data_IF_239098068583
#
_entry.id   IF_239098068583
#
_cell.length_a   1.000
_cell.length_b   1.000
_cell.length_c   1.000
_cell.angle_alpha   90.00
_cell.angle_beta   90.00
_cell.angle_gamma   90.00
#
_symmetry.space_group_name_H-M   'P 1'
#
loop_
_entity.id
_entity.type
_entity.pdbx_description
1 polymer ?
#
# COMPACT_ATOMS: atom_id res chain seq x y z
N UNK A 1 -10.32 19.21 -19.60
CA UNK A 1 -10.47 19.54 -18.00
C UNK A 1 -11.43 20.13 -17.78
N UNK A 2 -12.45 19.94 -16.51
CA UNK A 2 -12.73 21.25 -16.07
C UNK A 2 -11.92 21.80 -15.42
N UNK A 3 -11.87 23.49 -15.81
CA UNK A 3 -11.15 24.27 -14.94
C UNK A 3 -12.43 25.07 -14.10
N UNK A 4 -11.89 25.04 -12.99
CA UNK A 4 -12.98 25.91 -11.72
C UNK A 4 -12.18 26.54 -10.57
N UNK A 5 -12.67 27.57 -10.48
CA UNK A 5 -12.18 28.79 -9.06
C UNK A 5 -12.02 27.58 -7.98
N UNK A 6 -11.41 27.85 -6.83
CA UNK A 6 -11.44 27.17 -6.12
C UNK A 6 -12.16 28.06 -5.21
N UNK A 7 -13.32 27.43 -4.26
CA UNK A 7 -14.36 28.37 -3.08
C UNK A 7 -14.33 27.49 -2.10
N UNK A 8 -14.53 27.49 -0.98
CA UNK A 8 -14.88 26.72 0.13
C UNK A 8 -15.62 25.71 -0.47
N UNK A 9 -16.91 26.06 -0.67
CA UNK A 9 -18.10 24.97 -1.30
C UNK A 9 -17.42 24.00 -2.41
N UNK A 10 -16.72 24.44 -3.13
CA UNK A 10 -15.85 23.54 -4.49
C UNK A 10 -14.94 22.95 -3.70
N UNK A 11 -14.60 22.80 -2.78
CA UNK A 11 -13.20 22.09 -1.97
C UNK A 11 -14.41 20.53 -1.26
N UNK A 12 -15.58 21.27 -0.53
CA UNK A 12 -16.29 20.13 0.48
C UNK A 12 -16.71 19.82 -1.10
N UNK A 13 -17.48 20.02 -2.18
CA UNK A 13 -18.10 19.15 -3.08
C UNK A 13 -17.30 18.14 -3.81
N UNK A 14 -15.56 18.37 -4.20
CA UNK A 14 -14.84 17.64 -4.43
C UNK A 14 -14.27 16.44 -3.44
N UNK A 15 -14.03 16.95 -2.38
CA UNK A 15 -13.66 15.91 -1.30
C UNK A 15 -14.92 14.42 -0.94
N UNK A 16 -16.10 15.36 -1.01
CA UNK A 16 -17.52 14.43 -1.07
C UNK A 16 -17.30 13.73 -1.94
N UNK A 17 -17.19 13.93 -3.69
CA UNK A 17 -17.22 13.49 -4.54
C UNK A 17 -15.46 12.18 -4.73
N UNK A 18 -14.82 12.46 -4.38
CA UNK A 18 -13.84 11.44 -4.07
C UNK A 18 -14.14 10.47 -3.22
N UNK A 19 -14.67 10.47 -1.91
CA UNK A 19 -15.19 9.92 -1.06
C UNK A 19 -15.81 9.62 -1.48
N UNK A 20 -16.96 9.02 -2.68
CA UNK A 20 -17.46 8.50 -3.34
C UNK A 20 -16.71 7.23 -3.90
N UNK A 21 -16.01 7.40 -4.01
CA UNK A 21 -15.03 6.28 -4.36
C UNK A 21 -14.59 5.18 -3.96
N UNK A 22 -14.50 5.21 -2.01
CA UNK A 22 -14.39 4.71 -1.35
C UNK A 22 -14.88 3.30 -1.38
N UNK A 23 -13.92 2.33 -1.04
CA UNK A 23 -14.23 0.76 -1.00
C UNK A 23 -15.89 0.53 -0.22
N UNK A 24 -15.77 1.69 0.98
CA UNK A 24 -16.76 1.76 2.37
C UNK A 24 -17.98 2.04 1.69
N UNK A 25 -17.97 1.82 0.32
CA UNK A 25 -19.36 2.52 -0.07
C UNK A 25 -20.04 1.72 -0.97
N UNK A 26 -19.34 0.26 -0.98
CA UNK A 26 -19.41 -0.64 -1.98
C UNK A 26 -20.26 -1.96 -1.29
N UNK A 27 -21.59 -1.69 -0.71
CA UNK A 27 -22.62 -2.68 -0.17
C UNK A 27 -23.25 -3.41 -0.58
N UNK A 28 -23.12 -3.14 -1.90
CA UNK A 28 -23.78 -4.69 -2.95
C UNK A 28 -22.49 -5.37 -3.32
N UNK A 29 -21.24 -5.17 -2.83
CA UNK A 29 -20.21 -6.26 -3.28
C UNK A 29 -19.45 -7.03 -2.01
N UNK A 30 -20.02 -6.81 -0.74
CA UNK A 30 -19.70 -6.64 0.58
C UNK A 30 -20.22 -8.37 1.04
N UNK A 31 -21.21 -8.60 0.34
CA UNK A 31 -22.19 -9.83 0.51
C UNK A 31 -21.48 -10.88 0.10
N UNK A 32 -21.36 -11.13 -1.41
CA UNK A 32 -20.54 -11.56 -2.44
C UNK A 32 -19.12 -11.57 -1.86
N UNK A 33 -18.53 -10.83 -0.99
CA UNK A 33 -17.09 -11.28 -0.47
C UNK A 33 -17.42 -12.08 0.33
N UNK A 34 -18.29 -11.98 1.27
CA UNK A 34 -18.28 -12.55 2.65
C UNK A 34 -18.89 -13.24 2.92
N UNK A 35 -19.65 -13.97 1.25
CA UNK A 35 -19.85 -15.61 0.51
C UNK A 35 -18.60 -16.16 0.71
N UNK A 36 -17.68 -15.60 -0.29
CA UNK A 36 -16.55 -16.48 -0.72
C UNK A 36 -15.55 -16.43 0.36
N UNK A 37 -15.37 -15.70 1.50
CA UNK A 37 -14.50 -15.78 2.55
C UNK A 37 -15.09 -17.25 3.79
N UNK A 38 -16.43 -17.19 3.89
CA UNK A 38 -17.08 -18.19 4.70
C UNK A 38 -16.62 -19.03 3.89
N UNK A 39 -17.15 -19.72 2.33
CA UNK A 39 -16.93 -20.92 2.28
C UNK A 39 -15.24 -21.39 1.74
N UNK A 40 -14.52 -20.24 1.78
CA UNK A 40 -12.92 -21.02 1.81
C UNK A 40 -12.41 -20.60 2.96
N UNK A 41 -12.98 -20.58 4.24
CA UNK A 41 -12.78 -21.15 5.55
C UNK A 41 -13.78 -22.15 6.44
N UNK A 42 -14.70 -22.83 5.25
CA UNK A 42 -14.83 -23.74 5.20
C UNK A 42 -15.06 -24.70 4.74
N UNK A 43 -15.14 -24.88 3.34
CA UNK A 43 -14.46 -25.59 2.51
C UNK A 43 -13.03 -25.56 1.56
N UNK A 44 -12.28 -25.16 2.37
CA UNK A 44 -10.45 -25.02 2.31
C UNK A 44 -10.55 -24.73 0.64
N UNK A 45 -9.72 -25.89 0.05
CA UNK A 45 -9.27 -25.75 -1.47
C UNK A 45 -9.92 -25.79 -2.37
N UNK A 46 -11.17 -26.95 -1.63
CA UNK A 46 -12.37 -27.11 -2.73
C UNK A 46 -13.00 -25.96 -3.27
N UNK A 47 -12.97 -25.20 -2.05
CA UNK A 47 -13.88 -23.82 -2.37
C UNK A 47 -12.99 -22.71 -3.17
N UNK A 48 -11.44 -22.67 -3.18
CA UNK A 48 -10.45 -21.97 -3.37
C UNK A 48 -10.62 -22.25 -5.41
N UNK A 49 -11.05 -23.56 -5.44
CA UNK A 49 -10.54 -23.89 -6.75
C UNK A 49 -12.21 -23.95 -7.67
N UNK A 50 -12.85 -23.85 -6.80
CA UNK A 50 -14.17 -23.89 -7.76
C UNK A 50 -14.25 -22.26 -7.91
N UNK A 51 -13.99 -21.35 -6.94
CA UNK A 51 -14.00 -19.80 -7.55
C UNK A 51 -13.30 -19.44 -8.56
N UNK A 52 -11.49 -20.08 -8.58
CA UNK A 52 -10.61 -19.75 -9.65
C UNK A 52 -11.19 -20.29 -11.07
N UNK A 53 -11.60 -21.54 -11.06
CA UNK A 53 -12.49 -21.95 -12.47
C UNK A 53 -13.50 -21.10 -12.89
N UNK A 54 -14.62 -20.59 -11.68
CA UNK A 54 -15.80 -19.54 -11.84
C UNK A 54 -15.37 -18.06 -12.47
N UNK A 55 -14.51 -17.33 -11.64
CA UNK A 55 -13.76 -16.10 -12.03
C UNK A 55 -12.68 -16.25 -12.66
N UNK A 56 -11.67 -17.05 -13.09
CA UNK A 56 -10.43 -17.29 -13.94
C UNK A 56 -10.13 -17.64 -15.19
N UNK A 57 -11.38 -18.68 -15.09
CA UNK A 57 -11.81 -19.81 -16.17
C UNK A 57 -10.36 -20.93 -16.21
N UNK A 58 -9.78 -21.02 -14.85
CA UNK A 58 -9.17 -21.91 -14.91
C UNK A 58 -8.85 -23.24 -13.95
N UNK A 59 -9.02 -24.25 -14.30
CA UNK A 59 -9.11 -25.02 -13.38
C UNK A 59 -7.62 -25.80 -13.29
N UNK A 60 -7.65 -25.73 -11.53
CA UNK A 60 -6.82 -25.93 -10.65
C UNK A 60 -7.26 -27.34 -9.39
N UNK A 61 -5.96 -27.46 -9.43
CA UNK A 61 -6.05 -28.52 -8.35
C UNK A 61 -4.92 -28.66 -7.30
N UNK A 62 -4.99 -29.39 -6.19
CA UNK A 62 -3.42 -29.32 -5.26
C UNK A 62 -2.32 -29.76 -5.70
N UNK A 63 -2.08 -30.04 -6.79
CA UNK A 63 -1.04 -30.14 -7.74
C UNK A 63 -0.69 -29.41 -8.33
N UNK A 64 -1.29 -28.05 -9.01
CA UNK A 64 -1.31 -27.47 -9.86
C UNK A 64 -1.56 -26.21 -9.11
N UNK A 65 -2.04 -25.88 -8.33
CA UNK A 65 -2.36 -24.10 -7.52
C UNK A 65 -1.06 -23.88 -7.21
N UNK A 66 0.15 -24.18 -6.68
CA UNK A 66 1.07 -23.77 -6.89
C UNK A 66 2.25 -23.76 -8.01
N UNK A 67 2.61 -22.87 -8.20
CA UNK A 67 4.19 -22.34 -10.01
C UNK A 67 5.02 -23.59 -8.64
N UNK A 68 5.47 -24.48 -10.46
CA UNK A 68 6.60 -24.86 -10.25
C UNK A 68 7.95 -24.58 -10.65
N UNK A 69 9.28 -25.14 -10.72
CA UNK A 69 10.30 -24.25 -10.75
C UNK A 69 10.43 -24.55 -12.28
N UNK A 70 10.11 -25.65 -12.78
CA UNK A 70 9.88 -25.93 -14.55
C UNK A 70 9.05 -24.75 -15.13
N UNK A 71 7.77 -23.98 -14.47
CA UNK A 71 7.12 -22.83 -15.06
C UNK A 71 7.97 -21.46 -14.90
N UNK A 72 8.58 -21.77 -13.88
CA UNK A 72 9.77 -20.62 -13.74
C UNK A 72 10.60 -20.84 -14.77
N UNK A 73 11.39 -21.46 -14.62
CA UNK A 73 12.81 -21.68 -15.53
C UNK A 73 12.05 -21.13 -17.50
N UNK A 74 10.62 -21.93 -18.00
CA UNK A 74 9.95 -21.51 -18.83
C UNK A 74 9.84 -19.94 -19.00
N UNK A 75 9.40 -19.37 -17.93
CA UNK A 75 9.23 -18.16 -17.93
C UNK A 75 10.41 -17.53 -18.32
N UNK A 76 11.24 -18.05 -17.73
CA UNK A 76 13.02 -17.30 -17.99
C UNK A 76 13.32 -17.20 -19.37
N UNK A 77 13.09 -18.33 -19.83
CA UNK A 77 13.37 -18.68 -21.26
C UNK A 77 12.20 -17.68 -22.24
N UNK A 78 11.18 -17.46 -21.62
CA UNK A 78 10.49 -16.16 -22.73
C UNK A 78 10.28 -14.66 -22.34
N UNK A 79 10.43 -14.46 -20.96
CA UNK A 79 11.35 -12.95 -20.95
C UNK A 79 12.35 -12.13 -21.30
N UNK A 80 12.04 -11.14 -22.27
CA UNK A 80 13.72 -10.27 -22.77
C UNK A 80 14.37 -10.70 -21.46
N UNK A 81 15.58 -11.12 -21.72
CA UNK A 81 17.06 -10.64 -21.02
C UNK A 81 17.28 -9.09 -20.42
N UNK A 82 16.96 -8.43 -21.64
CA UNK A 82 17.29 -6.99 -21.41
C UNK A 82 16.08 -6.80 -20.17
N UNK A 83 14.90 -6.97 -20.64
CA UNK A 83 13.90 -6.25 -19.53
C UNK A 83 14.35 -7.42 -18.10
N UNK A 84 14.86 -8.50 -18.26
CA UNK A 84 15.45 -9.05 -17.34
C UNK A 84 16.46 -8.01 -16.04
N UNK A 85 17.03 -7.81 -16.79
CA UNK A 85 18.50 -6.32 -16.44
C UNK A 85 17.62 -4.57 -16.09
N UNK A 86 16.70 -4.64 -16.52
CA UNK A 86 16.12 -3.49 -16.05
C UNK A 86 15.24 -3.60 -14.57
N UNK A 87 14.37 -5.30 -14.48
CA UNK A 87 13.87 -5.27 -13.69
C UNK A 87 15.18 -5.29 -11.94
N UNK A 88 16.34 -6.06 -12.40
CA UNK A 88 17.33 -5.97 -11.87
C UNK A 88 18.12 -4.66 -11.25
N UNK A 89 17.95 -3.74 -11.86
CA UNK A 89 18.53 -2.21 -11.54
C UNK A 89 17.73 -1.33 -10.89
N UNK A 90 15.82 -1.34 -11.30
CA UNK A 90 14.96 -1.46 -10.46
C UNK A 90 14.93 -2.22 -8.93
N UNK A 91 14.89 -3.31 -8.88
CA UNK A 91 15.38 -3.98 -7.47
C UNK A 91 16.66 -3.16 -6.32
N UNK A 92 17.86 -3.09 -7.13
CA UNK A 92 18.80 -2.19 -6.58
C UNK A 92 18.40 -1.12 -5.96
N UNK A 93 17.49 -0.23 -6.58
CA UNK A 93 17.07 1.05 -6.13
C UNK A 93 16.15 0.90 -5.04
N UNK A 94 15.34 0.39 -5.50
CA UNK A 94 14.14 -0.51 -4.00
C UNK A 94 14.88 -1.01 -2.88
N UNK A 95 15.70 -1.91 -2.85
CA UNK A 95 16.53 -2.18 -2.16
C UNK A 95 17.37 -1.27 -1.04
N UNK A 96 18.15 -0.39 -2.14
CA UNK A 96 19.11 0.50 -1.59
C UNK A 96 17.90 1.39 -0.48
N UNK A 97 17.14 2.02 -1.01
CA UNK A 97 16.20 3.13 -0.31
C UNK A 97 15.38 2.06 0.94
N UNK A 98 15.03 0.95 0.67
CA UNK A 98 14.14 0.08 1.91
C UNK A 98 15.13 -0.03 2.92
N UNK A 99 16.57 -0.34 2.92
CA UNK A 99 17.84 -0.53 3.77
C UNK A 99 17.86 0.54 4.71
N UNK A 100 17.40 2.11 4.65
CA UNK A 100 17.38 3.59 5.30
C UNK A 100 16.45 3.32 6.06
N UNK A 101 15.43 2.01 5.57
CA UNK A 101 14.17 2.09 6.46
C UNK A 101 14.50 1.18 7.86
N UNK A 102 15.33 0.60 7.57
CA UNK A 102 15.76 -0.64 8.68
C UNK A 102 15.64 0.20 9.90
N UNK A 103 15.35 -0.34 11.26
CA UNK A 103 15.19 -0.17 12.57
C UNK A 103 16.02 -1.83 13.24
N UNK A 104 16.57 -1.07 14.48
CA UNK A 104 17.23 -2.15 15.46
C UNK A 104 16.29 -2.05 16.36
N UNK A 105 16.50 -2.88 17.21
CA UNK A 105 16.04 -3.77 18.65
C UNK A 105 17.25 -2.13 19.44
N UNK A 106 16.81 -1.84 20.73
CA UNK A 106 17.48 -1.03 21.30
C UNK A 106 16.76 -1.65 22.96
N UNK A 107 17.41 -0.90 24.00
CA UNK A 107 17.73 -0.89 24.97
C UNK A 107 18.50 0.03 25.92
N UNK A 108 17.77 0.51 27.24
CA UNK A 108 18.35 1.53 27.84
C UNK A 108 18.37 0.42 29.38
N UNK A 109 19.70 1.21 30.17
CA UNK A 109 20.02 0.85 31.44
C UNK A 109 19.96 1.91 32.57
N UNK A 110 19.73 1.69 33.64
CA UNK A 110 19.86 2.71 34.74
C UNK A 110 21.08 1.82 35.95
N UNK A 111 21.55 2.96 36.41
CA UNK A 111 22.10 2.52 37.66
C UNK A 111 21.53 1.52 38.63
N UNK A 112 20.34 1.82 39.13
CA UNK A 112 19.80 0.99 40.08
C UNK A 112 19.30 -0.63 39.01
N UNK A 113 20.10 -0.83 38.33
CA UNK A 113 19.78 -2.28 37.45
C UNK A 113 18.56 -2.66 36.60
N UNK A 114 17.71 -1.53 36.81
CA UNK A 114 16.64 -1.37 35.44
C UNK A 114 16.96 -1.09 33.88
N UNK A 115 16.96 -2.32 33.00
CA UNK A 115 16.51 -2.28 31.82
C UNK A 115 15.25 -2.43 31.34
N UNK A 116 15.00 -1.40 29.75
CA UNK A 116 13.95 -0.81 29.40
C UNK A 116 14.53 -1.41 28.07
N UNK A 117 13.44 -1.65 26.93
CA UNK A 117 13.97 -1.74 25.26
C UNK A 117 12.56 -2.00 24.53
N UNK A 118 13.02 -2.11 23.37
CA UNK A 118 12.15 -2.38 22.52
C UNK A 118 13.06 -3.14 21.08
N UNK A 119 12.34 -4.70 21.68
CA UNK A 119 12.58 -5.65 20.69
C UNK A 119 11.81 -5.65 19.20
N UNK A 120 12.73 -5.48 18.01
CA UNK A 120 12.11 -6.27 17.00
C UNK A 120 12.39 -7.03 16.29
N UNK A 121 10.65 -7.59 15.97
CA UNK A 121 10.89 -9.11 15.35
C UNK A 121 10.31 -9.11 14.32
N UNK A 122 10.70 -9.87 13.23
CA UNK A 122 9.88 -9.34 11.31
C UNK A 122 9.30 -10.75 11.69
N UNK A 123 7.94 -10.64 10.90
CA UNK A 123 6.75 -11.74 10.59
C UNK A 123 7.52 -12.56 9.84
N UNK A 124 6.33 -14.12 10.45
CA UNK A 124 7.00 -15.28 9.91
C UNK A 124 7.03 -15.58 8.26
N UNK A 125 5.36 -14.99 8.06
CA UNK A 125 4.96 -15.26 7.10
C UNK A 125 4.17 -14.29 6.49
N UNK A 126 4.20 -13.60 5.37
CA UNK A 126 3.51 -12.98 4.45
C UNK A 126 3.11 -13.01 2.87
N UNK A 127 1.97 -12.72 2.99
CA UNK A 127 1.03 -13.23 1.96
C UNK A 127 1.01 -11.95 1.12
N UNK A 128 1.59 -11.81 -0.26
CA UNK A 128 2.31 -11.10 -1.34
C UNK A 128 0.93 -10.85 -2.08
N UNK A 129 -0.23 -10.22 -2.43
CA UNK A 129 -1.16 -10.52 -3.70
C UNK A 129 -1.02 -9.13 -5.08
N UNK A 130 -0.73 -9.51 -6.04
CA UNK A 130 -0.28 -9.52 -7.41
C UNK A 130 -1.77 -9.22 -8.21
N UNK A 131 -1.96 -8.10 -8.71
CA UNK A 131 -3.12 -8.46 -9.61
C UNK A 131 -2.74 -9.07 -10.80
N UNK A 132 -3.93 -9.75 -12.01
CA UNK A 132 -3.65 -10.01 -13.15
C UNK A 132 -4.89 -9.56 -13.78
N UNK A 133 -4.96 -10.07 -14.95
CA UNK A 133 -5.77 -9.32 -16.10
C UNK A 133 -5.38 -8.56 -17.14
N UNK A 134 -5.66 -7.84 -17.80
CA UNK A 134 -5.56 -6.80 -18.71
C UNK A 134 -3.78 -6.52 -18.79
N UNK A 135 -3.08 -6.72 -17.87
CA UNK A 135 -2.10 -5.73 -17.58
C UNK A 135 -0.98 -7.11 -16.49
N UNK A 136 0.42 -6.96 -17.20
CA UNK A 136 1.50 -7.54 -15.92
C UNK A 136 1.94 -6.47 -15.08
N UNK A 137 2.03 -6.74 -13.49
CA UNK A 137 2.67 -5.82 -12.56
C UNK A 137 3.56 -6.17 -12.43
N UNK A 138 4.70 -6.27 -12.62
CA UNK A 138 6.23 -6.66 -12.32
C UNK A 138 6.69 -5.56 -11.12
N UNK A 139 6.36 -4.71 -11.20
CA UNK A 139 6.68 -3.51 -10.26
C UNK A 139 6.15 -3.62 -8.83
N UNK A 140 4.74 -4.24 -8.93
CA UNK A 140 3.81 -4.59 -7.58
C UNK A 140 4.62 -5.61 -7.24
N UNK A 141 5.36 -6.64 -7.51
CA UNK A 141 5.45 -7.73 -7.13
C UNK A 141 7.42 -7.31 -6.80
N UNK A 142 8.06 -6.06 -6.61
CA UNK A 142 8.82 -5.81 -6.27
C UNK A 142 8.80 -4.86 -5.21
N UNK A 143 7.74 -4.04 -4.97
CA UNK A 143 7.60 -3.00 -4.39
C UNK A 143 6.81 -3.73 -3.17
N UNK A 144 6.22 -4.93 -3.16
CA UNK A 144 5.82 -5.77 -1.93
C UNK A 144 6.76 -6.59 -1.68
N UNK A 145 7.66 -7.20 -2.19
CA UNK A 145 8.59 -8.42 -1.62
C UNK A 145 9.96 -7.77 -1.46
N UNK A 146 10.32 -6.43 -1.90
CA UNK A 146 11.30 -6.45 -1.56
C UNK A 146 11.81 -5.69 0.21
N UNK A 147 10.57 -5.04 0.49
CA UNK A 147 10.37 -4.21 1.98
C UNK A 147 10.00 -5.83 2.65
N UNK A 148 9.51 -6.78 2.55
CA UNK A 148 9.67 -7.83 3.68
C UNK A 148 10.75 -8.42 3.47
N UNK A 149 11.39 -8.66 2.38
CA UNK A 149 12.67 -9.33 2.57
C UNK A 149 13.83 -8.62 3.56
N UNK A 150 13.85 -7.18 3.11
CA UNK A 150 14.77 -6.60 4.19
C UNK A 150 14.63 -6.38 5.87
N UNK A 151 13.12 -6.74 5.89
CA UNK A 151 12.78 -6.67 7.48
C UNK A 151 13.05 -7.78 7.81
N UNK A 152 13.06 -8.91 6.51
CA UNK A 152 13.63 -10.24 7.20
C UNK A 152 12.64 -11.22 7.78
N UNK A 153 11.61 -11.01 7.02
CA UNK A 153 10.69 -11.90 6.73
C UNK A 153 11.13 -13.47 6.19
N UNK A 154 10.65 -14.43 6.58
CA UNK A 154 10.95 -15.85 6.81
C UNK A 154 10.38 -16.71 5.58
N UNK A 155 9.32 -16.16 5.24
CA UNK A 155 8.46 -16.97 3.92
C UNK A 155 7.42 -15.89 3.33
N UNK A 156 7.51 -15.83 2.32
CA UNK A 156 6.90 -15.00 1.48
C UNK A 156 5.93 -15.34 0.55
N UNK A 157 4.91 -15.97 0.69
CA UNK A 157 3.82 -16.47 -0.28
C UNK A 157 3.14 -15.09 -1.31
N UNK A 158 3.44 -15.64 -2.62
CA UNK A 158 2.82 -14.58 -3.65
C UNK A 158 1.36 -15.42 -4.11
N UNK A 159 0.80 -14.30 -4.34
CA UNK A 159 -0.66 -14.80 -5.25
C UNK A 159 -0.58 -13.96 -6.32
N UNK A 160 -1.48 -14.67 -7.34
CA UNK A 160 -1.73 -13.94 -8.65
C UNK A 160 -2.40 -14.74 -9.20
N UNK A 161 -3.45 -14.03 -9.89
CA UNK A 161 -4.20 -15.10 -11.06
C UNK A 161 -3.73 -15.47 -12.09
N UNK A 162 -4.17 -16.73 -12.75
CA UNK A 162 -3.32 -17.35 -13.57
C UNK A 162 -4.45 -17.03 -15.27
N UNK A 163 -3.96 -17.33 -16.15
CA UNK A 163 -4.93 -17.34 -17.58
C UNK A 163 -5.34 -18.48 -16.87
N UNK A 164 -6.42 -18.69 -18.47
CA UNK A 164 -7.22 -19.70 -18.64
C UNK A 164 -6.46 -21.02 -19.07
N UNK A 165 -5.44 -21.16 -19.29
CA UNK A 165 -4.35 -22.18 -19.59
C UNK A 165 -3.98 -22.51 -18.12
N UNK A 166 -3.75 -21.77 -17.12
CA UNK A 166 -3.44 -22.32 -15.70
C UNK A 166 -1.91 -21.53 -15.50
N UNK A 167 -1.52 -21.12 -16.68
CA UNK A 167 -0.25 -20.36 -16.35
C UNK A 167 -0.15 -18.65 -15.91
N UNK A 168 0.73 -18.41 -14.99
CA UNK A 168 1.27 -17.06 -14.81
C UNK A 168 1.67 -16.81 -16.13
N UNK A 169 1.65 -15.14 -16.01
CA UNK A 169 2.42 -14.26 -16.75
C UNK A 169 4.06 -14.40 -16.61
N UNK A 170 4.36 -14.65 -17.82
CA UNK A 170 5.85 -14.70 -17.45
C UNK A 170 7.22 -13.73 -17.03
N UNK A 171 6.64 -12.70 -16.96
CA UNK A 171 7.40 -11.11 -16.68
C UNK A 171 6.79 -11.11 -15.22
N UNK A 172 5.86 -11.45 -14.43
CA UNK A 172 5.28 -11.33 -13.19
C UNK A 172 6.13 -12.67 -12.24
N UNK A 173 6.19 -14.16 -13.22
CA UNK A 173 6.94 -15.14 -12.18
C UNK A 173 8.64 -14.67 -11.94
N UNK A 174 9.26 -14.25 -13.18
CA UNK A 174 10.99 -13.59 -13.68
C UNK A 174 10.75 -12.76 -12.15
N UNK A 175 9.61 -11.36 -12.31
CA UNK A 175 10.08 -10.76 -11.40
C UNK A 175 9.74 -11.14 -9.58
N UNK A 176 9.01 -12.04 -9.52
CA UNK A 176 9.01 -12.80 -8.39
C UNK A 176 10.42 -13.96 -7.63
N UNK A 177 10.64 -14.58 -8.87
CA UNK A 177 11.87 -15.22 -8.84
C UNK A 177 13.22 -14.08 -8.26
N UNK A 178 13.01 -13.15 -9.05
CA UNK A 178 14.18 -12.02 -8.88
C UNK A 178 14.42 -11.39 -7.90
N UNK A 179 13.00 -11.07 -6.97
CA UNK A 179 12.49 -10.46 -5.43
C UNK A 179 13.02 -11.48 -4.43
N UNK A 180 12.76 -12.32 -4.74
CA UNK A 180 12.96 -13.68 -3.90
C UNK A 180 11.44 -14.33 -3.28
N UNK A 181 10.53 -14.56 -4.23
CA UNK A 181 9.35 -14.94 -3.58
C UNK A 181 9.67 -16.32 -3.13
N UNK A 182 9.14 -16.75 -1.93
CA UNK A 182 9.42 -18.09 -1.45
C UNK A 182 8.51 -19.26 -1.97
N UNK A 183 7.10 -18.62 -2.33
CA UNK A 183 6.16 -19.68 -3.32
C UNK A 183 5.24 -18.99 -3.97
N UNK A 184 4.67 -19.49 -5.00
CA UNK A 184 3.51 -18.39 -5.93
C UNK A 184 2.39 -19.38 -5.75
N UNK A 185 1.38 -18.88 -6.02
CA UNK A 185 0.02 -19.45 -5.93
C UNK A 185 -0.89 -19.02 -7.03
N UNK A 186 -1.59 -19.98 -8.21
CA UNK A 186 -1.78 -19.53 -8.73
C UNK A 186 -3.41 -19.09 -8.79
N UNK A 187 -3.51 -18.36 -7.95
CA UNK A 187 -4.71 -17.84 -7.70
C UNK A 187 -5.12 -16.59 -7.54
N UNK A 188 -6.34 -15.55 -7.51
CA UNK A 188 -6.59 -14.14 -7.63
C UNK A 188 -8.06 -14.01 -6.74
N UNK A 189 -8.28 -12.63 -6.96
CA UNK A 189 -9.88 -12.46 -5.90
C UNK A 189 -9.84 -12.48 -4.44
N UNK A 190 -10.74 -12.33 -4.00
CA UNK A 190 -11.60 -12.57 -2.59
C UNK A 190 -11.22 -13.90 -2.23
N UNK A 191 -11.01 -15.28 -2.76
CA UNK A 191 -10.61 -16.64 -2.70
C UNK A 191 -9.04 -16.49 -2.62
N UNK A 192 -8.37 -16.25 -2.63
CA UNK A 192 -7.28 -15.43 -2.84
C UNK A 192 -6.48 -15.04 -1.43
N UNK A 193 -7.68 -14.05 -0.90
CA UNK A 193 -7.08 -13.22 0.12
C UNK A 193 -7.48 -13.79 1.38
N UNK A 194 -8.78 -14.71 1.11
CA UNK A 194 -9.53 -15.89 2.43
C UNK A 194 -8.66 -17.08 2.54
N UNK A 195 -8.32 -17.42 1.22
CA UNK A 195 -6.91 -18.83 1.68
C UNK A 195 -5.45 -18.04 2.38
N UNK A 196 -5.10 -16.93 2.02
CA UNK A 196 -3.79 -16.71 2.73
C UNK A 196 -4.29 -16.17 3.92
N UNK A 197 -5.35 -15.58 4.49
CA UNK A 197 -5.74 -15.25 6.19
C UNK A 197 -6.52 -16.06 6.52
N UNK A 198 -7.15 -17.11 6.61
CA UNK A 198 -7.71 -18.50 7.05
C UNK A 198 -6.62 -20.04 6.99
N UNK A 199 -5.74 -19.96 5.77
CA UNK A 199 -4.72 -21.41 5.34
C UNK A 199 -5.86 -22.23 4.86
N UNK A 200 -5.07 -23.24 3.77
CA UNK A 200 -6.04 -24.33 3.02
C UNK A 200 -5.09 -25.68 3.02
N UNK A 201 -5.34 -26.52 3.17
CA UNK A 201 -4.35 -27.52 2.88
C UNK A 201 -3.20 -27.20 1.98
N UNK A 202 -3.27 -26.39 0.85
CA UNK A 202 -2.58 -26.22 -0.29
C UNK A 202 -1.81 -24.84 0.01
N UNK A 203 -2.50 -24.07 0.51
CA UNK A 203 -1.91 -22.81 1.15
C UNK A 203 -2.14 -21.99 2.26
N UNK A 204 -0.47 -22.06 2.86
CA UNK A 204 -0.67 -21.59 4.40
C UNK A 204 -0.86 -20.34 4.68
N UNK A 205 -1.57 -20.49 5.83
CA UNK A 205 -1.76 -18.78 6.55
C UNK A 205 -0.84 -17.98 6.83
N UNK A 206 -1.04 -16.92 6.76
CA UNK A 206 0.06 -15.83 7.24
C UNK A 206 -0.41 -14.62 7.98
N UNK A 207 0.50 -14.06 8.54
CA UNK A 207 0.63 -13.37 9.37
C UNK A 207 0.02 -11.80 9.17
N UNK A 208 0.70 -11.52 7.32
CA UNK A 208 0.02 -9.85 6.64
C UNK A 208 -0.31 -10.39 5.60
N UNK A 209 -1.46 -9.88 5.37
CA UNK A 209 -1.46 -9.72 3.68
C UNK A 209 -1.26 -8.32 2.96
N UNK A 210 -0.28 -8.23 1.81
CA UNK A 210 0.29 -6.62 1.36
C UNK A 210 0.27 -7.19 -0.54
N UNK A 211 -0.31 -5.95 -0.94
CA UNK A 211 -0.88 -5.80 -1.75
C UNK A 211 -1.78 -5.28 -2.69
N UNK A 212 -1.84 -4.50 -3.51
CA UNK A 212 -3.22 -3.39 -4.29
C UNK A 212 -3.64 -4.96 -5.23
N UNK A 213 -5.25 -4.62 -5.03
CA UNK A 213 -6.05 -5.28 -6.06
C UNK A 213 -7.44 -4.47 -6.58
N UNK A 214 -8.45 -4.98 -7.15
CA UNK A 214 -9.86 -4.66 -7.40
C UNK A 214 -10.64 -4.80 -6.09
N UNK A 215 -11.63 -4.38 -6.44
CA UNK A 215 -12.88 -4.00 -4.86
C UNK A 215 -13.43 -4.99 -4.01
N UNK A 216 -12.83 -6.25 -4.75
CA UNK A 216 -13.42 -7.29 -4.31
C UNK A 216 -11.61 -7.62 -3.06
N UNK A 217 -10.97 -7.71 -3.80
CA UNK A 217 -10.13 -7.54 -2.90
C UNK A 217 -9.54 -6.72 -1.77
N UNK A 218 -10.20 -5.45 -2.04
CA UNK A 218 -10.30 -4.58 -0.96
C UNK A 218 -11.11 -4.90 0.07
N UNK A 219 -12.00 -5.09 -0.72
CA UNK A 219 -13.24 -5.91 0.68
C UNK A 219 -12.98 -6.82 1.48
N UNK A 220 -12.07 -8.01 0.54
CA UNK A 220 -11.79 -8.97 1.13
C UNK A 220 -10.92 -8.69 2.58
N UNK A 221 -9.48 -8.08 2.23
CA UNK A 221 -8.70 -7.43 2.83
C UNK A 221 -9.53 -6.79 3.86
N UNK A 222 -9.99 -5.93 3.68
CA UNK A 222 -11.02 -5.14 5.10
C UNK A 222 -11.96 -6.57 5.78
N UNK A 223 -12.35 -7.45 5.57
CA UNK A 223 -13.21 -8.06 5.95
C UNK A 223 -12.34 -9.28 6.91
N UNK A 224 -11.06 -9.53 6.49
CA UNK A 224 -10.48 -10.68 7.34
C UNK A 224 -9.27 -9.68 7.91
N UNK A 225 -9.48 -8.49 8.12
CA UNK A 225 -8.60 -7.52 9.06
C UNK A 225 -8.84 -8.32 10.76
N UNK A 226 -7.93 -7.94 11.64
CA UNK A 226 -7.93 -8.72 12.39
C UNK A 226 -7.74 -10.25 13.04
N UNK A 227 -7.98 -11.13 11.90
CA UNK A 227 -7.54 -12.48 12.11
C UNK A 227 -5.59 -12.29 11.03
N UNK A 228 -5.79 -11.84 10.35
CA UNK A 228 -4.66 -11.29 9.62
C UNK A 228 -3.78 -9.65 9.44
N UNK A 229 -3.07 -9.16 9.18
CA UNK A 229 -2.65 -7.74 9.09
C UNK A 229 -2.70 -7.46 7.73
N UNK A 230 -3.27 -6.18 7.02
CA UNK A 230 -3.55 -5.86 6.21
C UNK A 230 -2.37 -4.86 5.84
N UNK A 231 -1.82 -4.07 5.06
CA UNK A 231 -1.10 -2.80 4.25
C UNK A 231 -2.21 -1.90 4.60
N UNK A 232 -3.15 -1.44 3.76
CA UNK A 232 -4.44 -0.64 3.97
C UNK A 232 -5.59 -0.96 3.02
N UNK A 233 -6.69 -0.24 2.99
CA UNK A 233 -7.97 -0.22 2.17
C UNK A 233 -7.67 0.17 0.85
N UNK A 234 -7.05 -0.32 0.00
CA UNK A 234 -6.44 0.72 -1.63
C UNK A 234 -8.11 1.03 -1.58
N UNK A 235 -8.05 2.55 -2.29
CA UNK A 235 -9.19 2.69 -3.23
C UNK A 235 -8.42 3.05 -4.74
N UNK A 236 -9.49 3.63 -5.73
CA UNK A 236 -8.79 3.56 -6.73
C UNK A 236 -7.67 5.08 -6.77
N UNK A 237 -6.86 5.15 -7.77
CA UNK A 237 -5.61 5.70 -8.33
C UNK A 237 -5.43 7.16 -7.95
N UNK A 238 -4.61 8.09 -7.41
CA UNK A 238 -5.19 9.32 -7.39
C UNK A 238 -3.73 10.37 -7.60
N UNK A 239 -3.53 11.22 -8.52
CA UNK A 239 -2.67 12.09 -8.34
C UNK A 239 -3.04 13.33 -8.46
N UNK A 240 -2.47 14.51 -7.70
CA UNK A 240 -2.20 15.69 -7.29
C UNK A 240 -0.85 16.24 -7.40
N UNK A 241 -1.17 17.29 -9.00
CA UNK A 241 0.00 18.37 -9.06
C UNK A 241 -0.42 19.84 -8.43
N UNK A 242 0.68 20.10 -7.83
CA UNK A 242 0.84 21.75 -7.34
C UNK A 242 1.69 22.32 -8.03
N UNK A 243 1.16 23.23 -8.94
CA UNK A 243 2.19 23.83 -9.62
C UNK A 243 1.72 25.33 -10.11
N UNK A 244 2.71 26.42 -10.04
CA UNK A 244 3.05 27.71 -10.16
C UNK A 244 3.33 27.93 -11.79
N UNK A 245 2.93 29.45 -12.04
CA UNK A 245 3.33 29.66 -13.45
C UNK A 245 4.70 29.48 -13.95
N UNK A 246 5.66 28.62 -13.76
CA UNK A 246 6.93 28.20 -14.03
C UNK A 246 7.11 26.89 -14.52
N UNK A 247 5.62 26.18 -14.28
CA UNK A 247 5.65 25.17 -14.44
C UNK A 247 5.37 24.38 -15.92
N UNK A 248 6.06 23.82 -16.99
CA UNK A 248 5.67 23.37 -18.22
C UNK A 248 4.40 22.52 -18.18
N UNK A 249 3.63 23.46 -18.90
CA UNK A 249 1.91 22.57 -19.28
C UNK A 249 1.67 21.23 -19.83
N UNK A 250 2.70 20.95 -20.46
CA UNK A 250 2.43 19.62 -21.15
C UNK A 250 3.09 18.63 -20.34
N UNK A 251 4.05 18.99 -19.40
CA UNK A 251 4.37 18.18 -18.20
C UNK A 251 3.80 18.13 -17.67
N UNK A 252 3.34 18.84 -16.98
CA UNK A 252 2.05 18.72 -15.91
C UNK A 252 1.07 18.09 -16.63
N UNK A 253 0.26 17.97 -17.98
CA UNK A 253 -0.80 17.14 -18.93
C UNK A 253 -0.05 15.88 -18.91
N UNK A 254 0.82 15.68 -19.18
CA UNK A 254 1.24 14.52 -18.88
C UNK A 254 0.89 13.13 -17.80
N UNK A 255 1.63 13.97 -16.63
CA UNK A 255 1.72 13.59 -15.39
C UNK A 255 0.60 13.18 -14.91
N UNK A 256 -0.73 14.43 -14.97
CA UNK A 256 -2.18 13.72 -14.81
C UNK A 256 -2.63 12.48 -15.67
N UNK A 257 -2.19 12.51 -17.15
CA UNK A 257 -2.84 11.84 -17.96
C UNK A 257 -1.86 10.51 -17.28
N UNK A 258 -0.96 10.11 -16.62
CA UNK A 258 -0.66 8.74 -16.39
C UNK A 258 -0.97 7.95 -15.04
N UNK A 259 -1.90 9.06 -14.49
CA UNK A 259 -2.66 8.41 -13.46
C UNK A 259 -4.16 8.04 -13.87
N UNK A 260 -4.75 8.34 -14.37
CA UNK A 260 -6.18 8.83 -15.12
C UNK A 260 -5.89 7.53 -15.99
N UNK A 261 -5.16 7.24 -16.56
CA UNK A 261 -5.27 5.86 -17.58
C UNK A 261 -4.72 4.38 -16.62
N UNK A 262 -5.09 4.58 -15.11
CA UNK A 262 -5.05 3.18 -14.54
C UNK A 262 -6.63 2.91 -14.59
N UNK A 263 -7.63 3.94 -14.06
CA UNK A 263 -8.77 3.43 -13.73
C UNK A 263 -9.88 4.55 -14.40
N UNK A 264 -10.85 4.07 -14.82
CA UNK A 264 -12.90 5.16 -14.82
C UNK A 264 -12.80 6.05 -13.42
N UNK A 265 -12.12 5.45 -12.55
CA UNK A 265 -12.34 5.87 -11.05
C UNK A 265 -11.12 6.55 -10.62
N UNK A 266 -9.80 6.54 -11.30
CA UNK A 266 -8.47 7.25 -10.88
C UNK A 266 -9.11 8.79 -10.92
N UNK A 267 -8.19 9.74 -10.19
CA UNK A 267 -8.42 11.03 -10.12
C UNK A 267 -7.24 12.02 -10.33
N UNK A 268 -7.44 12.84 -11.04
CA UNK A 268 -6.32 13.96 -11.65
C UNK A 268 -6.56 15.24 -11.24
N UNK A 269 -6.02 15.65 -10.34
CA UNK A 269 -6.02 17.39 -9.91
C UNK A 269 -5.39 18.05 -10.06
N UNK A 270 -5.38 19.26 -10.87
CA UNK A 270 -4.22 20.19 -10.72
C UNK A 270 -4.28 21.45 -9.78
N UNK A 271 -3.79 21.76 -8.85
CA UNK A 271 -3.99 22.98 -8.15
C UNK A 271 -2.89 24.20 -8.46
N UNK A 272 -3.32 25.47 -8.90
CA UNK A 272 -2.67 26.51 -9.64
C UNK A 272 -2.99 27.75 -9.16
N UNK A 273 -2.30 28.79 -8.89
CA UNK A 273 -2.26 30.40 -8.88
C UNK A 273 -2.37 30.93 -9.90
N UNK A 274 -2.33 29.79 -11.26
CA UNK A 274 -2.11 30.79 -12.60
C UNK A 274 -3.23 30.38 -13.43
N UNK A 275 -4.34 31.65 -13.86
CA UNK A 275 -5.43 30.52 -14.63
C UNK A 275 -4.77 30.64 -16.11
N UNK A 276 -3.64 31.29 -16.75
CA UNK A 276 -2.94 30.89 -17.81
C UNK A 276 -1.98 29.15 -18.12
N UNK A 277 -1.42 29.05 -17.03
CA UNK A 277 -0.94 27.50 -16.61
C UNK A 277 -2.39 26.60 -16.78
N UNK A 278 -3.90 26.97 -16.17
CA UNK A 278 -4.63 26.08 -16.25
C UNK A 278 -5.11 25.42 -17.31
N UNK A 279 -5.27 27.04 -18.56
CA UNK A 279 -5.79 26.93 -19.90
C UNK A 279 -4.62 25.68 -20.77
N UNK A 280 -3.39 26.24 -20.70
CA UNK A 280 -2.66 25.84 -21.16
C UNK A 280 -2.42 24.28 -21.04
N UNK A 281 -2.59 23.70 -19.64
CA UNK A 281 -2.52 22.56 -18.92
C UNK A 281 -4.16 21.63 -19.71
N UNK A 282 -4.75 22.24 -20.08
CA UNK A 282 -6.74 22.02 -20.33
C UNK A 282 -6.25 21.61 -22.22
N UNK A 283 -5.40 22.65 -22.54
CA UNK A 283 -5.29 22.47 -24.23
C UNK A 283 -4.78 21.03 -24.54
N UNK A 284 -3.17 21.02 -23.48
CA UNK A 284 -2.37 19.96 -23.17
C UNK A 284 -3.09 18.66 -23.35
N UNK A 285 -3.64 18.57 -22.58
CA UNK A 285 -4.63 17.14 -21.87
C UNK A 285 -5.58 16.85 -23.44
N UNK A 286 -5.91 17.69 -23.72
CA UNK A 286 -7.25 17.59 -25.25
C UNK A 286 -6.12 17.18 -26.18
N UNK A 287 -4.97 17.09 -25.95
CA UNK A 287 -4.11 17.18 -27.73
C UNK A 287 -3.12 15.86 -27.52
N UNK A 288 -3.15 15.51 -25.97
CA UNK A 288 -2.55 14.03 -25.45
C UNK A 288 -4.05 13.34 -25.72
N UNK A 289 -5.05 13.31 -25.23
CA UNK A 289 -6.64 12.31 -25.95
C UNK A 289 -6.93 11.72 -26.96
N UNK A 290 -5.98 12.68 -27.89
CA UNK A 290 -6.12 12.21 -29.37
C UNK A 290 -4.97 11.17 -30.16
N UNK A 291 -3.78 10.48 -29.47
CA UNK A 291 -2.82 9.73 -29.15
C UNK A 291 -2.47 8.96 -28.65
N UNK A 292 -3.06 9.12 -27.25
CA UNK A 292 -3.16 7.95 -26.28
C UNK A 292 -3.74 6.69 -26.57
N UNK A 293 -3.80 6.04 -26.47
CA UNK A 293 -3.99 4.18 -26.63
C UNK A 293 -5.62 4.18 -25.62
N UNK A 294 -5.21 4.31 -24.37
CA UNK A 294 -6.26 4.35 -23.20
C UNK A 294 -6.85 5.75 -23.32
N UNK A 295 -7.58 6.24 -24.43
CA UNK A 295 -8.19 7.37 -24.24
C UNK A 295 -10.04 7.53 -23.82
N UNK A 296 -10.06 6.57 -24.13
CA UNK A 296 -11.76 6.09 -23.36
C UNK A 296 -11.69 5.86 -22.04
N UNK A 297 -10.42 5.33 -21.64
CA UNK A 297 -10.52 5.24 -19.71
C UNK A 297 -10.04 6.41 -19.33
N UNK A 298 -9.19 6.83 -19.51
CA UNK A 298 -8.67 8.25 -19.48
C UNK A 298 -9.79 9.34 -19.18
N UNK A 299 -10.45 9.45 -20.74
CA UNK A 299 -11.71 10.34 -20.47
C UNK A 299 -13.02 10.21 -20.20
N UNK A 300 -13.40 9.06 -19.31
CA UNK A 300 -13.91 8.79 -17.85
C UNK A 300 -13.33 9.19 -17.04
N UNK A 301 -12.26 8.89 -16.53
CA UNK A 301 -11.59 9.48 -15.34
C UNK A 301 -11.55 10.88 -15.05
N UNK A 302 -11.50 11.22 -16.35
CA UNK A 302 -11.31 13.08 -16.37
C UNK A 302 -12.60 13.69 -15.85
N UNK A 303 -13.49 12.93 -16.66
CA UNK A 303 -14.56 13.39 -16.60
C UNK A 303 -15.49 13.60 -15.50
N UNK A 304 -15.48 12.38 -14.67
CA UNK A 304 -16.06 12.06 -13.36
C UNK A 304 -14.94 12.78 -12.19
N UNK A 305 -13.22 12.64 -11.81
CA UNK A 305 -12.91 12.72 -10.80
C UNK A 305 -11.71 13.98 -11.80
N UNK A 306 -11.44 14.42 -12.91
CA UNK A 306 -10.45 15.17 -12.98
C UNK A 306 -10.83 17.03 -13.11
N UNK A 307 -10.11 17.76 -12.43
CA UNK A 307 -10.28 18.84 -12.05
C UNK A 307 -9.26 19.75 -12.52
N UNK A 308 -9.06 20.88 -12.36
CA UNK A 308 -8.11 21.91 -12.72
C UNK A 308 -8.27 23.11 -11.54
N UNK A 309 -8.47 23.16 -10.41
CA UNK A 309 -8.52 24.22 -9.48
C UNK A 309 -7.51 24.99 -9.74
N UNK A 310 -8.14 26.75 -9.41
CA UNK A 310 -7.86 28.12 -9.86
C UNK A 310 -7.76 28.90 -8.30
N UNK A 311 -6.72 28.81 -7.78
CA UNK A 311 -6.56 29.60 -6.12
C UNK A 311 -6.45 30.97 -6.07
N UNK A 312 -6.88 31.80 -5.43
CA UNK A 312 -6.51 33.25 -5.41
C UNK A 312 -5.36 33.32 -4.36
N UNK A 313 -4.51 31.87 -3.77
CA UNK A 313 -3.09 32.30 -3.09
C UNK A 313 -2.75 31.16 -2.86
N UNK A 314 -1.38 31.09 -2.93
CA UNK A 314 -0.46 29.94 -2.70
C UNK A 314 -0.76 29.05 -1.41
N UNK A 315 -1.33 29.70 -0.54
CA UNK A 315 -1.14 29.01 1.19
C UNK A 315 -2.70 28.50 0.41
N UNK A 316 -3.87 29.20 0.45
CA UNK A 316 -4.93 28.11 -0.24
C UNK A 316 -4.56 27.07 -1.28
N UNK A 317 -3.84 26.81 -1.91
CA UNK A 317 -3.56 25.85 -2.75
C UNK A 317 -2.75 24.57 -1.41
N UNK A 318 -1.74 25.36 -1.03
CA UNK A 318 -1.15 24.05 0.19
C UNK A 318 -2.25 23.89 1.05
N UNK A 319 -3.38 24.12 1.41
CA UNK A 319 -4.39 24.24 2.47
C UNK A 319 -5.02 22.91 1.47
N UNK A 320 -5.38 23.30 0.75
CA UNK A 320 -6.37 22.52 -0.31
C UNK A 320 -5.61 20.93 -0.62
N UNK A 321 -4.42 20.72 -0.87
CA UNK A 321 -3.23 19.90 -0.70
C UNK A 321 -3.48 18.45 0.20
N UNK A 322 -3.81 19.76 1.62
CA UNK A 322 -3.55 18.79 2.84
C UNK A 322 -5.32 18.36 3.13
N UNK A 323 -5.97 19.11 2.65
CA UNK A 323 -7.63 18.91 2.98
C UNK A 323 -7.95 17.39 1.83
N UNK A 324 -7.21 17.41 0.69
CA UNK A 324 -7.10 16.36 -0.30
C UNK A 324 -6.36 15.02 0.14
N UNK A 325 -5.07 15.58 0.89
CA UNK A 325 -4.44 14.51 0.98
C UNK A 325 -4.20 13.41 0.17
N UNK A 326 -3.63 13.58 -0.88
CA UNK A 326 -3.41 12.72 -2.38
C UNK A 326 -2.67 11.72 -2.01
N UNK A 327 -2.54 10.42 -2.59
CA UNK A 327 -1.90 9.55 -2.97
C UNK A 327 -0.44 9.92 -3.47
N UNK A 328 -0.56 10.84 -4.77
CA UNK A 328 0.55 10.86 -5.42
C UNK A 328 0.58 12.54 -5.29
N UNK A 329 1.44 13.22 -4.46
CA UNK A 329 1.48 14.86 -5.31
C UNK A 329 3.04 14.88 -5.62
N UNK A 330 2.79 15.38 -6.56
CA UNK A 330 3.82 16.54 -7.32
C UNK A 330 3.56 17.93 -7.11
N UNK A 331 5.01 18.55 -6.87
CA UNK A 331 4.84 20.14 -6.36
C UNK A 331 6.22 20.78 -7.38
N UNK A 332 5.25 21.19 -9.00
CA UNK A 332 5.82 21.95 -9.73
C UNK A 332 5.69 23.60 -9.66
N UNK A 333 6.49 23.59 -8.19
CA UNK A 333 6.61 25.31 -8.42
C UNK A 333 8.15 25.56 -8.03
N UNK A 334 8.18 27.30 -8.58
CA UNK A 334 9.92 27.87 -8.47
C UNK A 334 10.26 27.29 -7.01
N UNK A 335 9.87 26.91 -5.97
CA UNK A 335 10.31 26.67 -4.98
C UNK A 335 9.69 25.53 -4.31
N UNK A 336 9.80 24.15 -4.96
CA UNK A 336 9.16 23.32 -4.44
C UNK A 336 9.71 22.35 -3.33
N UNK A 337 11.22 22.57 -2.44
CA UNK A 337 11.48 22.33 -1.24
C UNK A 337 11.03 23.43 -0.36
N UNK A 338 10.66 24.36 -0.32
CA UNK A 338 10.09 25.20 0.75
C UNK A 338 8.46 25.05 0.95
N UNK A 339 7.77 24.76 -0.49
CA UNK A 339 6.41 24.53 -0.07
C UNK A 339 6.23 22.69 0.26
N UNK A 340 7.24 22.03 0.21
CA UNK A 340 7.00 20.23 0.79
C UNK A 340 6.94 21.07 2.34
N UNK A 341 7.96 21.43 3.01
CA UNK A 341 8.13 21.62 4.33
C UNK A 341 6.59 21.98 4.74
N UNK A 342 5.47 22.90 3.70
CA UNK A 342 4.31 23.04 3.97
C UNK A 342 3.32 22.41 4.47
N UNK A 343 2.85 21.68 3.30
CA UNK A 343 2.45 20.21 3.03
C UNK A 343 2.60 19.11 4.23
N UNK A 344 1.58 18.19 4.81
CA UNK A 344 1.69 17.61 5.72
C UNK A 344 1.01 16.06 5.65
N UNK A 345 0.11 16.41 4.56
CA UNK A 345 -0.79 14.91 3.79
C UNK A 345 -0.66 14.80 2.52
N UNK A 346 0.14 14.23 2.12
CA UNK A 346 0.16 13.14 0.80
C UNK A 346 0.97 11.85 1.27
N UNK A 347 0.91 10.94 0.28
CA UNK A 347 1.34 9.92 0.24
C UNK A 347 2.65 9.64 -0.25
N UNK A 348 3.34 10.18 -1.41
CA UNK A 348 4.25 10.31 -1.75
C UNK A 348 4.12 11.50 -2.46
N UNK A 349 5.86 12.18 -2.36
CA UNK A 349 5.91 13.97 -2.65
C UNK A 349 6.73 13.77 -3.99
N UNK A 350 6.42 14.25 -5.01
CA UNK A 350 7.14 14.66 -6.09
C UNK A 350 7.82 15.91 -6.46
N UNK A 351 9.44 15.82 -6.58
CA UNK A 351 9.89 17.61 -5.80
C UNK A 351 10.33 17.52 -7.87
N UNK A 352 10.07 19.15 -8.24
CA UNK A 352 10.62 19.54 -9.22
C UNK A 352 9.47 19.07 -10.69
N UNK A 353 9.81 19.50 -11.90
CA UNK A 353 9.49 19.18 -13.33
C UNK A 353 9.96 17.47 -13.63
N UNK A 354 11.28 17.29 -13.39
CA UNK A 354 12.08 16.14 -13.82
C UNK A 354 11.66 14.50 -12.78
N UNK A 355 11.03 14.80 -11.70
CA UNK A 355 10.14 13.89 -10.43
C UNK A 355 8.67 13.25 -11.06
N UNK A 356 8.77 13.42 -12.14
CA UNK A 356 6.76 12.43 -12.86
C UNK A 356 6.86 11.44 -12.01
N UNK A 357 5.48 10.97 -11.94
CA UNK A 357 5.01 9.80 -10.76
C UNK A 357 5.66 8.19 -11.68
N UNK A 358 5.32 7.89 -12.89
CA UNK A 358 6.22 7.27 -13.35
C UNK A 358 7.35 6.50 -13.21
N UNK A 359 8.40 7.64 -12.70
CA UNK A 359 9.86 7.45 -11.77
C UNK A 359 9.54 6.91 -10.35
N UNK A 360 8.81 6.75 -9.72
CA UNK A 360 8.32 6.78 -8.57
C UNK A 360 7.95 5.08 -8.50
N UNK A 361 6.68 5.10 -9.21
CA UNK A 361 6.54 3.52 -10.06
C UNK A 361 7.36 2.53 -10.06
N UNK A 362 8.44 2.66 -11.11
CA UNK A 362 9.53 1.91 -11.46
C UNK A 362 10.55 1.85 -10.84
N UNK A 363 11.41 2.96 -10.86
CA UNK A 363 12.61 3.28 -10.31
C UNK A 363 13.59 3.87 -9.59
N UNK A 364 12.47 5.04 -8.73
CA UNK A 364 13.08 5.72 -7.77
C UNK A 364 13.24 5.10 -6.43
N UNK A 365 12.62 3.72 -5.86
CA UNK A 365 13.12 3.40 -4.77
C UNK A 365 12.22 3.25 -3.53
N UNK A 366 11.25 4.46 -3.52
CA UNK A 366 10.31 4.63 -2.87
C UNK A 366 8.83 3.89 -2.98
N UNK A 367 7.72 3.17 -2.21
CA UNK A 367 6.97 2.78 -2.46
C UNK A 367 6.16 3.00 -3.43
N UNK A 368 5.07 2.16 -4.42
CA UNK A 368 4.05 2.92 -5.26
C UNK A 368 2.60 2.43 -4.59
N UNK A 369 2.60 1.56 -3.89
CA UNK A 369 1.73 1.06 -2.45
C UNK A 369 1.27 2.03 -1.59
N UNK A 370 1.07 2.82 -1.80
CA UNK A 370 0.22 3.98 -1.13
C UNK A 370 -1.11 4.07 -0.41
N UNK A 371 -1.27 5.36 0.50
CA UNK A 371 -2.70 5.67 1.28
C UNK A 371 -3.37 6.21 0.00
N UNK A 372 -4.77 5.97 0.10
CA UNK A 372 -5.82 6.66 -1.19
C UNK A 372 -6.82 7.30 -0.29
N UNK A 373 -7.56 7.95 -1.33
CA UNK A 373 -8.94 8.19 -0.31
C UNK A 373 -8.62 9.05 0.61
N UNK A 374 -7.89 10.25 0.76
CA UNK A 374 -7.55 11.04 1.93
C UNK A 374 -6.66 10.19 3.68
N UNK A 375 -6.63 9.22 3.34
CA UNK A 375 -5.83 8.08 4.28
C UNK A 375 -4.70 8.39 4.42
N UNK A 376 -3.97 9.37 3.52
CA UNK A 376 -2.17 9.75 4.04
C UNK A 376 -2.70 10.65 5.40
N UNK A 377 -3.77 11.21 5.76
CA UNK A 377 -3.81 11.69 6.59
C UNK A 377 -3.19 10.86 7.75
N UNK A 378 -3.03 9.80 7.90
CA UNK A 378 -2.95 8.63 8.83
C UNK A 378 -2.28 7.39 8.68
N UNK A 379 -2.62 7.18 7.34
CA UNK A 379 -1.80 6.07 6.63
C UNK A 379 -0.27 6.72 6.02
N UNK A 380 0.85 5.11 5.74
CA UNK A 380 1.91 5.81 5.05
C UNK A 380 2.38 4.82 4.05
N UNK A 381 2.74 5.19 3.01
CA UNK A 381 3.58 4.01 2.01
C UNK A 381 3.59 3.11 2.99
N UNK A 382 3.52 1.25 2.22
CA UNK A 382 4.44 -0.12 2.01
C UNK A 382 5.54 0.64 2.81
N UNK A 383 6.10 0.01 3.92
CA UNK A 383 7.61 0.05 4.39
C UNK A 383 7.79 -0.73 4.71
N UNK A 384 9.60 -1.03 5.39
CA UNK A 384 10.01 -2.04 6.12
C UNK A 384 9.30 -2.22 7.62
N UNK A 385 8.76 -1.19 8.19
CA UNK A 385 7.96 -1.15 9.07
C UNK A 385 6.76 -2.34 9.50
N UNK A 386 5.64 -2.01 8.28
CA UNK A 386 4.80 -3.32 7.94
C UNK A 386 4.73 -4.59 8.32
N UNK A 387 6.64 -4.84 7.81
CA UNK A 387 6.91 -6.50 7.96
C UNK A 387 7.31 -7.07 8.91
N UNK A 388 7.92 -5.77 10.45
CA UNK A 388 7.95 -6.05 11.50
C UNK A 388 6.94 -5.99 12.64
N UNK A 389 7.48 -6.41 13.77
CA UNK A 389 6.52 -6.27 15.13
C UNK A 389 7.08 -5.82 16.37
N UNK A 390 7.01 -5.19 17.12
CA UNK A 390 7.83 -4.41 18.16
C UNK A 390 6.99 -4.71 19.34
N UNK A 391 8.23 -5.55 20.63
CA UNK A 391 8.07 -6.09 21.86
C UNK A 391 8.27 -5.19 22.78
N UNK A 392 7.62 -4.67 23.94
CA UNK A 392 8.36 -3.90 24.67
C UNK A 392 9.10 -4.93 25.93
N UNK A 393 10.58 -4.69 25.99
CA UNK A 393 11.68 -5.33 27.31
C UNK A 393 11.13 -4.62 28.16
N UNK A 394 10.78 -5.40 29.46
CA UNK A 394 10.87 -4.72 30.62
C UNK A 394 11.41 -5.44 31.99
N UNK A 395 12.90 -5.06 32.46
CA UNK A 395 13.82 -6.09 33.21
C UNK A 395 13.41 -4.93 35.15
N UNK A 396 13.36 -5.51 35.87
CA UNK A 396 13.64 -4.91 36.75
C UNK A 396 14.37 -5.72 38.12
N UNK A 397 15.60 -4.79 38.53
CA UNK A 397 16.09 -5.42 39.05
C UNK A 397 15.56 -5.64 40.75
N UNK A 398 15.95 -6.20 41.67
CA UNK A 398 15.27 -6.35 43.03
C UNK A 398 14.99 -5.04 43.73
N UNK A 399 16.35 -4.57 43.83
CA UNK A 399 16.54 -3.06 44.45
C UNK A 399 15.56 -2.11 43.68
N UNK A 400 15.45 -2.01 42.15
CA UNK A 400 15.16 -0.99 41.24
C UNK A 400 13.27 -0.86 41.77
N UNK A 401 12.94 -2.13 42.17
CA UNK A 401 11.78 -2.77 42.02
C UNK A 401 11.43 -2.41 43.39
N UNK A 402 12.60 -2.35 44.57
CA UNK A 402 12.33 -2.28 45.99
C UNK A 402 11.57 -0.15 46.20
N UNK A 403 11.94 0.71 45.21
CA UNK A 403 12.08 1.85 45.42
C UNK A 403 10.38 2.48 44.85
N UNK A 404 10.01 1.45 44.45
CA UNK A 404 8.46 1.84 43.85
C UNK A 404 7.73 0.85 43.88
N UNK A 405 7.35 -0.21 44.43
CA UNK A 405 6.73 -1.25 44.96
C UNK A 405 5.59 -0.64 45.64
N UNK A 406 5.56 -0.17 46.69
CA UNK A 406 4.14 0.47 47.19
C UNK A 406 3.62 1.28 46.73
N UNK A 407 4.37 2.29 45.48
CA UNK A 407 3.71 2.90 44.53
C UNK A 407 2.76 2.06 43.37
N UNK A 408 2.98 1.08 43.11
CA UNK A 408 2.25 0.42 42.03
C UNK A 408 1.33 -1.07 42.70
N UNK A 409 1.36 -0.56 44.16
CA UNK A 409 0.41 -1.67 44.92
C UNK A 409 -0.99 -0.21 44.94
N UNK A 410 -0.31 0.62 45.40
CA UNK A 410 -1.23 2.06 45.67
C UNK A 410 -2.16 2.67 44.60
N UNK A 411 -1.40 2.48 43.41
CA UNK A 411 -2.18 2.75 41.84
C UNK A 411 -3.10 1.57 41.45
N UNK A 412 -2.58 0.26 41.73
CA UNK A 412 -3.41 -0.62 41.61
C UNK A 412 -4.85 -0.90 42.47
N UNK A 413 -4.73 -0.55 43.81
CA UNK A 413 -5.57 -0.41 44.34
C UNK A 413 -6.87 0.47 44.43
N UNK A 414 -6.15 1.54 43.83
CA UNK A 414 -7.05 3.06 43.48
C UNK A 414 -7.38 2.31 42.29
N UNK A 415 -7.54 1.54 41.69
CA UNK A 415 -8.59 0.96 40.52
C UNK A 415 -9.13 -0.22 40.65
N UNK A 416 -9.38 -0.53 42.09
CA UNK A 416 -9.91 -1.89 42.79
C UNK A 416 -9.64 -2.91 42.32
N UNK A 417 -7.86 -2.86 41.39
CA UNK A 417 -7.51 -3.78 40.75
C UNK A 417 -6.42 -5.04 42.03
N UNK A 418 -7.08 -5.42 43.21
CA UNK A 418 -6.30 -6.42 44.38
C UNK A 418 -5.68 -6.88 43.82
N UNK A 419 -5.59 -8.19 42.96
CA UNK A 419 -4.67 -8.73 42.60
C UNK A 419 -3.50 -8.45 41.62
N UNK A 420 -3.56 -7.05 41.04
CA UNK A 420 -2.47 -6.61 40.50
C UNK A 420 -1.30 -6.04 41.75
N UNK A 421 -1.95 -5.21 42.70
CA UNK A 421 -1.35 -4.94 44.06
C UNK A 421 -0.77 -6.05 44.66
N UNK A 422 -1.55 -7.31 44.98
CA UNK A 422 -0.67 -8.52 45.70
C UNK A 422 0.43 -9.30 44.86
N UNK A 423 0.27 -8.79 43.25
CA UNK A 423 1.21 -9.74 42.54
C UNK A 423 2.40 -8.73 42.87
N UNK A 424 2.94 -7.74 43.55
CA UNK A 424 3.46 -6.67 43.70
C UNK A 424 4.04 -7.25 45.17
N UNK A 425 3.07 -7.25 46.10
CA UNK A 425 3.09 -7.28 47.37
C UNK A 425 4.08 -8.48 48.00
N UNK A 426 3.59 -9.71 47.03
CA UNK A 426 4.02 -11.11 47.38
C UNK A 426 5.57 -11.33 47.22
N UNK A 427 6.23 -10.03 46.54
CA UNK A 427 7.77 -10.15 46.38
C UNK A 427 8.92 -9.37 47.40
N UNK A 428 8.20 -9.09 48.22
CA UNK A 428 8.26 -8.13 49.78
C UNK A 428 7.45 -9.22 50.90
N UNK A 429 7.20 -10.22 50.64
CA UNK A 429 6.72 -10.34 51.94
C UNK A 429 7.73 -11.67 52.30
N UNK A 430 8.26 -11.30 53.71
CA UNK A 430 8.91 -12.25 54.37
C UNK A 430 10.18 -11.43 55.18
N UNK A 431 9.95 -10.14 54.89
CA UNK A 431 11.32 -9.43 54.50
C UNK A 431 11.08 -8.45 55.67
N UNK A 432 11.35 -8.87 57.04
CA UNK A 432 11.75 -8.23 58.45
C UNK A 432 13.11 -8.06 58.80
#
# INVERSE_FOLDING_TARGET
MRIVKLTKETTENILENMLKRSPTQYGTYEASVQEIIENVKTRKDAAVFEYTEKFDHAVLDASTVEVTQEEIDEAYNIVDPELIGVIRRSMKNIREFREKQKQNSWFTSTENGTMLGQKLTALNRVGVYVPGGKAAYPSSVLMNILPAKVAGVKEICMTTPCGRDGKVNPVVLAAAKEAGADRVFKIGGAQAIAALAYGTESIPKVDKIVGPGNIYVALAKKAVYGNVSIDSIAGPSEILVLADETANPRFVAADLLSQAEHDELASAILITTSQELAEKVSEEVDGFLKVLSRSDIISKSLDNFGYILVTDSHQEAIDTVDAIAPEHLEIVTKNPFEDMMKVHNAGAIFLGENSSEPLGDYFAGPNHILPTNGTAKFFSPLSVDDFVKKSSIIYYSREALSEIHEDIESFAKSESLTAHANSIAVRFEGEE
#
